data_IF_107081247046
#
_entry.id   IF_107081247046
#
_cell.length_a   1.000
_cell.length_b   1.000
_cell.length_c   1.000
_cell.angle_alpha   90.00
_cell.angle_beta   90.00
_cell.angle_gamma   90.00
#
_symmetry.space_group_name_H-M   'P 1'
#
loop_
_entity.id
_entity.type
_entity.pdbx_description
1 polymer ?
#
# COMPACT_ATOMS: atom_id res chain seq x y z
N UNK A 1 31.19 14.16 -41.14
CA UNK A 1 31.09 12.94 -39.88
C UNK A 1 29.85 12.30 -39.93
N UNK A 2 29.44 11.65 -39.79
CA UNK A 2 27.64 10.85 -39.25
C UNK A 2 27.38 12.35 -37.90
N UNK A 3 25.95 12.52 -38.29
CA UNK A 3 25.95 12.87 -36.73
C UNK A 3 24.90 12.36 -35.98
N UNK A 4 25.72 12.26 -34.97
CA UNK A 4 25.07 10.78 -34.10
C UNK A 4 24.37 11.25 -33.16
N UNK A 5 23.01 10.23 -32.97
CA UNK A 5 22.25 11.11 -32.03
C UNK A 5 21.39 10.09 -31.03
N UNK A 6 21.61 10.55 -29.59
CA UNK A 6 21.19 9.62 -28.51
C UNK A 6 19.78 10.38 -28.08
N UNK A 7 18.41 9.92 -28.50
CA UNK A 7 17.31 10.15 -28.09
C UNK A 7 16.83 10.13 -27.18
N UNK A 8 17.40 9.85 -26.28
CA UNK A 8 17.61 9.96 -24.67
C UNK A 8 18.03 11.30 -24.07
N UNK A 9 18.90 12.05 -24.70
CA UNK A 9 19.02 13.43 -24.28
C UNK A 9 18.02 14.37 -24.34
N UNK A 10 17.75 15.72 -23.90
CA UNK A 10 16.84 16.23 -23.67
C UNK A 10 16.28 17.12 -24.79
N UNK A 11 15.43 16.96 -25.06
CA UNK A 11 14.97 17.80 -26.87
C UNK A 11 15.66 18.86 -27.14
N UNK A 12 15.57 19.76 -25.79
CA UNK A 12 16.12 21.36 -25.94
C UNK A 12 17.70 21.25 -25.97
N UNK A 13 18.28 20.16 -25.42
CA UNK A 13 19.72 20.54 -25.86
C UNK A 13 19.88 19.59 -26.87
N UNK A 14 19.44 18.95 -27.63
CA UNK A 14 19.37 18.26 -29.34
C UNK A 14 18.72 19.29 -30.16
N UNK A 15 18.72 20.12 -30.13
CA UNK A 15 18.29 21.31 -30.72
C UNK A 15 18.76 22.50 -30.82
N UNK A 16 19.63 22.70 -29.36
CA UNK A 16 20.44 23.96 -29.16
C UNK A 16 21.67 23.15 -30.04
N UNK A 17 22.00 21.88 -29.94
CA UNK A 17 23.33 21.44 -30.48
C UNK A 17 23.02 21.25 -32.12
N UNK A 18 21.71 20.69 -32.61
CA UNK A 18 21.12 20.69 -33.59
C UNK A 18 20.18 21.53 -34.02
N UNK A 19 20.67 23.03 -34.55
CA UNK A 19 19.18 23.55 -35.11
C UNK A 19 18.10 23.00 -35.64
N UNK A 20 18.64 22.16 -36.45
CA UNK A 20 17.83 21.72 -37.51
C UNK A 20 16.52 20.52 -36.92
N UNK A 21 16.75 19.97 -36.54
CA UNK A 21 16.00 18.96 -35.50
C UNK A 21 14.57 19.30 -35.14
N UNK A 22 14.70 20.34 -34.73
CA UNK A 22 13.07 21.83 -34.67
C UNK A 22 12.04 21.49 -36.03
N UNK A 23 12.28 21.84 -37.15
CA UNK A 23 12.24 21.15 -38.79
C UNK A 23 11.93 19.90 -38.53
N UNK A 24 12.30 19.34 -38.45
CA UNK A 24 12.54 17.96 -38.88
C UNK A 24 11.27 17.11 -37.98
N UNK A 25 11.68 17.58 -36.87
CA UNK A 25 10.71 16.99 -35.27
C UNK A 25 9.46 17.54 -35.75
N UNK A 26 9.20 18.69 -36.17
CA UNK A 26 8.25 19.44 -36.58
C UNK A 26 7.36 18.41 -37.43
N UNK A 27 7.85 18.31 -38.80
CA UNK A 27 7.18 17.61 -40.11
C UNK A 27 6.87 16.13 -39.39
N UNK A 28 7.54 15.51 -38.36
CA UNK A 28 6.88 14.40 -37.72
C UNK A 28 5.81 14.25 -36.93
N UNK A 29 5.46 15.46 -37.10
CA UNK A 29 4.35 15.82 -35.54
C UNK A 29 4.20 16.30 -34.81
N UNK A 30 5.60 17.02 -34.01
CA UNK A 30 5.77 17.54 -32.84
C UNK A 30 5.86 18.97 -33.11
N UNK A 31 4.64 19.51 -33.49
CA UNK A 31 4.22 20.65 -34.06
C UNK A 31 4.93 22.02 -32.93
N UNK A 32 4.44 21.70 -31.83
CA UNK A 32 4.37 22.64 -30.76
C UNK A 32 6.09 22.61 -30.63
N UNK A 33 6.98 21.96 -31.21
CA UNK A 33 9.01 22.17 -31.06
C UNK A 33 9.05 23.82 -31.47
N UNK A 34 7.92 24.18 -32.24
CA UNK A 34 8.57 25.30 -32.70
C UNK A 34 8.47 26.50 -32.09
N UNK A 35 7.48 26.33 -30.97
CA UNK A 35 7.32 27.23 -30.07
C UNK A 35 8.48 27.51 -29.38
N UNK A 36 9.16 28.71 -29.41
CA UNK A 36 10.34 29.05 -28.47
C UNK A 36 10.08 28.77 -26.71
N UNK A 37 8.73 29.12 -26.49
CA UNK A 37 8.75 28.40 -25.05
C UNK A 37 8.36 27.68 -24.37
N UNK A 38 7.43 26.70 -25.53
CA UNK A 38 7.37 25.31 -25.37
C UNK A 38 8.66 24.22 -25.16
N UNK A 39 10.06 25.02 -26.45
CA UNK A 39 11.31 24.06 -26.07
C UNK A 39 12.07 24.19 -25.09
N UNK A 40 11.91 25.79 -24.40
CA UNK A 40 12.59 26.33 -23.41
C UNK A 40 11.64 25.66 -21.94
N UNK A 41 10.49 25.56 -22.14
CA UNK A 41 10.08 24.61 -20.64
C UNK A 41 9.92 23.23 -20.66
N UNK A 42 9.28 22.77 -21.77
CA UNK A 42 9.00 21.24 -21.77
C UNK A 42 10.16 20.74 -22.26
N UNK A 43 10.48 21.04 -23.51
CA UNK A 43 11.74 20.83 -24.09
C UNK A 43 13.15 19.90 -23.27
N UNK A 44 13.09 20.85 -21.56
CA UNK A 44 14.12 21.17 -21.06
C UNK A 44 14.00 19.58 -20.33
N UNK A 45 13.24 19.02 -20.22
CA UNK A 45 13.07 17.39 -19.08
C UNK A 45 12.63 16.66 -20.33
N UNK A 46 11.85 16.77 -21.34
CA UNK A 46 11.53 16.02 -22.55
C UNK A 46 12.26 15.21 -23.59
N UNK A 47 12.26 13.68 -23.14
CA UNK A 47 12.87 13.48 -24.34
C UNK A 47 12.65 13.35 -26.12
N UNK A 48 12.63 12.68 -26.72
CA UNK A 48 11.83 12.44 -28.30
C UNK A 48 10.91 11.45 -28.31
N UNK A 49 11.32 9.97 -28.05
CA UNK A 49 10.95 8.62 -27.06
C UNK A 49 9.51 9.20 -26.13
N UNK A 50 9.95 10.18 -25.07
CA UNK A 50 8.63 10.16 -24.26
C UNK A 50 7.46 11.14 -24.76
N UNK A 51 8.02 12.54 -25.85
CA UNK A 51 7.11 13.14 -26.45
C UNK A 51 6.16 12.27 -27.21
N UNK A 52 6.83 11.28 -28.26
CA UNK A 52 6.75 10.49 -29.55
C UNK A 52 5.56 9.72 -28.75
N UNK A 53 5.73 9.03 -27.36
CA UNK A 53 4.54 8.12 -26.70
C UNK A 53 3.31 8.79 -26.63
N UNK A 54 3.49 10.60 -25.56
CA UNK A 54 2.59 11.11 -25.32
C UNK A 54 1.90 11.81 -26.49
N UNK A 55 2.14 11.85 -27.78
CA UNK A 55 1.36 12.31 -28.91
C UNK A 55 0.88 11.09 -30.00
N UNK A 56 1.36 9.80 -29.23
CA UNK A 56 1.23 8.72 -30.12
C UNK A 56 1.40 8.92 -32.01
N UNK A 57 2.85 9.51 -31.94
CA UNK A 57 4.07 9.18 -32.94
C UNK A 57 4.39 7.96 -32.63
N UNK A 58 4.32 7.09 -33.92
CA UNK A 58 5.10 5.96 -34.05
C UNK A 58 6.80 6.22 -34.34
N UNK A 59 7.62 5.86 -33.37
CA UNK A 59 9.23 5.53 -33.22
C UNK A 59 9.71 5.34 -34.61
N UNK A 60 9.39 4.52 -35.26
CA UNK A 60 9.95 4.21 -36.23
C UNK A 60 9.62 5.35 -38.03
N UNK A 61 8.81 6.43 -38.02
CA UNK A 61 8.34 7.12 -38.55
C UNK A 61 9.35 8.39 -38.58
N UNK A 62 9.58 8.77 -36.63
CA UNK A 62 10.94 9.32 -36.03
C UNK A 62 12.24 9.53 -36.53
N UNK A 63 12.47 7.84 -36.37
CA UNK A 63 13.64 7.30 -36.56
C UNK A 63 14.21 7.25 -38.09
N UNK A 64 13.41 7.11 -38.86
CA UNK A 64 13.50 7.25 -40.38
C UNK A 64 13.65 8.33 -40.86
N UNK A 65 12.97 9.37 -40.33
CA UNK A 65 13.14 11.14 -40.65
C UNK A 65 14.59 11.51 -40.01
N UNK A 66 14.98 10.85 -39.41
CA UNK A 66 16.13 11.52 -38.73
C UNK A 66 17.36 10.95 -39.63
N UNK A 67 17.62 9.14 -39.99
CA UNK A 67 17.94 9.03 -40.90
C UNK A 67 18.12 9.57 -42.35
N UNK A 68 16.81 9.91 -42.74
CA UNK A 68 16.66 10.85 -44.21
C UNK A 68 16.98 12.01 -44.07
N UNK A 69 17.50 12.63 -42.54
CA UNK A 69 18.58 14.09 -42.80
C UNK A 69 19.51 13.50 -42.28
N UNK A 70 20.15 12.32 -42.13
CA UNK A 70 21.54 12.36 -42.44
C UNK A 70 21.68 12.28 -40.93
N UNK A 71 21.09 11.98 -39.54
CA UNK A 71 21.55 11.36 -38.80
C UNK A 71 22.14 9.98 -38.50
N UNK A 72 22.61 9.44 -37.52
CA UNK A 72 22.34 8.31 -37.18
C UNK A 72 21.96 7.81 -36.08
N UNK A 73 20.89 6.91 -35.24
CA UNK A 73 19.95 7.28 -34.09
C UNK A 73 20.47 5.93 -33.54
N UNK A 74 20.63 6.38 -32.57
CA UNK A 74 20.83 4.97 -31.33
C UNK A 74 19.42 4.54 -31.03
N UNK A 75 19.39 3.29 -31.69
CA UNK A 75 17.99 2.45 -31.17
C UNK A 75 17.70 2.40 -29.71
N UNK A 76 16.34 2.73 -29.46
CA UNK A 76 15.97 3.06 -27.83
C UNK A 76 16.04 1.67 -27.09
N UNK A 77 16.84 1.56 -26.15
CA UNK A 77 17.34 0.17 -25.47
C UNK A 77 16.00 0.10 -24.66
N UNK A 78 15.44 -1.28 -24.86
CA UNK A 78 13.97 -1.72 -23.96
C UNK A 78 14.94 -2.25 -23.15
N UNK A 79 14.88 -0.90 -22.05
CA UNK A 79 15.15 -1.03 -20.22
C UNK A 79 13.92 -2.39 -19.77
N UNK A 80 13.16 -2.51 -20.24
CA UNK A 80 12.33 -3.69 -19.62
C UNK A 80 13.03 -4.58 -19.89
N UNK A 81 13.22 -5.52 -21.10
CA UNK A 81 14.13 -6.37 -21.48
C UNK A 81 15.17 -6.15 -21.02
N UNK A 82 16.17 -5.41 -20.98
CA UNK A 82 17.62 -5.43 -20.53
C UNK A 82 17.19 -5.63 -18.74
N UNK A 83 16.67 -4.86 -18.11
CA UNK A 83 16.41 -5.79 -16.81
C UNK A 83 16.33 -7.20 -16.29
N UNK A 84 14.96 -7.78 -17.13
CA UNK A 84 14.78 -9.47 -17.28
C UNK A 84 15.83 -9.71 -17.25
N UNK A 85 16.71 -9.62 -18.11
CA UNK A 85 17.84 -9.85 -18.71
C UNK A 85 18.35 -10.46 -17.74
N UNK A 86 19.00 -8.95 -16.62
CA UNK A 86 19.66 -9.39 -15.73
C UNK A 86 19.17 -10.06 -14.16
N UNK A 87 17.97 -10.45 -14.15
CA UNK A 87 17.15 -10.89 -13.41
C UNK A 87 17.18 -12.44 -13.63
N UNK A 88 17.30 -13.02 -14.94
CA UNK A 88 17.21 -14.17 -15.71
C UNK A 88 18.52 -15.00 -14.76
N UNK A 89 19.90 -13.76 -15.30
CA UNK A 89 21.14 -14.38 -15.15
C UNK A 89 21.34 -14.11 -13.56
N UNK A 90 20.89 -13.62 -12.81
CA UNK A 90 20.72 -13.52 -11.46
C UNK A 90 19.70 -15.11 -10.91
N UNK A 91 18.96 -15.63 -11.18
CA UNK A 91 18.09 -16.40 -11.43
C UNK A 91 19.31 -17.69 -11.39
N UNK A 92 19.72 -17.52 -12.69
CA UNK A 92 20.53 -19.16 -13.32
C UNK A 92 21.99 -18.80 -12.53
N UNK A 93 21.87 -18.43 -11.30
CA UNK A 93 23.24 -18.17 -10.37
C UNK A 93 24.70 -17.93 -11.15
N UNK A 94 24.24 -16.45 -12.00
CA UNK A 94 25.41 -15.62 -12.03
C UNK A 94 26.23 -15.03 -11.08
N UNK A 95 27.24 -14.75 -10.95
CA UNK A 95 27.77 -13.84 -9.90
C UNK A 95 27.25 -12.25 -9.95
N UNK A 96 26.84 -11.81 -8.97
CA UNK A 96 26.24 -10.87 -8.91
C UNK A 96 26.97 -9.21 -9.18
N UNK A 97 28.84 -9.61 -9.08
CA UNK A 97 29.43 -8.56 -9.32
C UNK A 97 29.79 -8.55 -11.07
N UNK A 98 29.17 -9.56 -11.66
CA UNK A 98 29.59 -9.37 -13.08
C UNK A 98 28.26 -8.63 -13.85
N UNK A 99 27.12 -9.20 -13.17
CA UNK A 99 25.49 -8.49 -13.23
C UNK A 99 25.95 -7.50 -13.16
N UNK A 100 26.37 -6.75 -12.14
CA UNK A 100 26.60 -5.05 -12.01
C UNK A 100 27.27 -4.37 -12.51
N UNK A 101 28.32 -5.40 -12.95
CA UNK A 101 29.27 -4.46 -13.93
C UNK A 101 28.64 -4.18 -15.16
N UNK A 102 27.63 -5.10 -16.16
CA UNK A 102 27.36 -4.62 -17.22
C UNK A 102 26.08 -3.96 -16.93
N UNK A 103 25.69 -4.15 -15.96
CA UNK A 103 24.40 -3.51 -15.35
C UNK A 103 24.42 -1.78 -15.11
N UNK A 104 26.01 -1.87 -14.72
CA UNK A 104 26.63 -0.20 -14.75
C UNK A 104 26.98 0.38 -16.00
N UNK A 105 27.41 -0.37 -16.96
CA UNK A 105 27.77 0.00 -18.35
C UNK A 105 26.72 0.28 -19.36
N UNK A 106 25.54 -0.56 -19.04
CA UNK A 106 24.26 -0.18 -19.55
C UNK A 106 23.41 1.24 -19.21
N UNK A 107 23.29 0.93 -18.30
CA UNK A 107 22.45 2.07 -17.21
C UNK A 107 23.23 3.83 -17.08
N UNK A 108 24.57 3.70 -17.25
CA UNK A 108 25.54 5.04 -17.27
C UNK A 108 24.75 6.57 -17.77
N UNK A 109 24.21 7.15 -16.75
CA UNK A 109 23.56 7.99 -17.26
C UNK A 109 22.19 8.09 -17.33
N UNK A 110 21.68 6.85 -17.40
CA UNK A 110 20.30 6.51 -17.28
C UNK A 110 19.29 7.47 -15.79
N UNK A 111 18.44 8.35 -15.42
CA UNK A 111 17.40 8.92 -14.77
C UNK A 111 16.99 7.70 -13.99
N UNK A 112 17.11 8.14 -12.37
CA UNK A 112 16.92 6.66 -11.56
C UNK A 112 15.57 6.46 -11.54
N UNK A 113 14.70 7.56 -11.86
CA UNK A 113 13.13 7.38 -12.27
C UNK A 113 12.59 6.41 -13.08
N UNK A 114 13.57 6.21 -14.55
CA UNK A 114 13.67 5.62 -15.89
C UNK A 114 13.48 4.02 -15.53
N UNK A 115 14.22 3.88 -13.95
CA UNK A 115 14.64 2.68 -13.62
C UNK A 115 13.80 2.06 -12.84
N UNK A 116 13.23 2.90 -11.65
CA UNK A 116 11.92 2.70 -11.02
C UNK A 116 10.64 2.64 -12.10
N UNK A 117 10.10 3.03 -12.85
CA UNK A 117 9.56 2.90 -13.85
C UNK A 117 9.42 1.49 -14.56
N UNK A 118 10.48 1.21 -15.28
CA UNK A 118 10.46 -0.08 -15.45
C UNK A 118 10.27 -0.77 -14.74
N UNK A 119 10.84 -0.95 -13.24
CA UNK A 119 10.70 -2.11 -12.57
C UNK A 119 9.29 -2.17 -11.94
N UNK A 120 8.21 -0.65 -12.31
CA UNK A 120 6.88 -1.36 -12.12
C UNK A 120 6.02 -2.09 -12.81
N UNK A 121 6.45 -1.57 -14.45
CA UNK A 121 6.52 -2.43 -15.29
C UNK A 121 6.36 -3.64 -15.72
N UNK A 122 7.53 -3.79 -14.58
CA UNK A 122 7.87 -5.52 -14.84
C UNK A 122 6.76 -6.18 -13.46
N UNK A 123 6.50 -5.22 -12.92
CA UNK A 123 5.13 -5.88 -11.60
C UNK A 123 3.94 -6.17 -12.60
N UNK A 124 3.47 -5.44 -12.82
CA UNK A 124 2.89 -4.97 -13.62
C UNK A 124 2.42 -6.30 -14.93
N UNK A 125 3.24 -6.34 -15.38
CA UNK A 125 3.15 -7.59 -16.27
C UNK A 125 3.36 -9.25 -15.86
N UNK A 126 3.42 -9.46 -14.14
CA UNK A 126 2.68 -10.46 -13.56
C UNK A 126 4.41 -11.19 -12.74
N UNK A 127 5.08 -10.11 -13.45
CA UNK A 127 6.98 -10.79 -12.50
C UNK A 127 6.22 -10.26 -10.63
N UNK A 128 6.98 -11.54 -10.44
CA UNK A 128 7.09 -11.26 -8.48
C UNK A 128 7.99 -10.41 -8.20
N UNK A 129 7.08 -9.88 -7.00
CA UNK A 129 7.76 -8.77 -6.51
C UNK A 129 9.22 -9.15 -5.87
N UNK A 130 9.36 -10.21 -5.30
CA UNK A 130 10.27 -10.75 -4.63
C UNK A 130 11.57 -10.76 -6.32
N UNK A 131 11.25 -11.22 -7.34
CA UNK A 131 12.53 -11.45 -8.02
C UNK A 131 12.88 -9.64 -8.47
N UNK A 132 11.59 -8.77 -8.70
CA UNK A 132 11.89 -7.24 -9.23
C UNK A 132 12.79 -6.42 -8.01
N UNK A 133 12.97 -6.39 -6.54
CA UNK A 133 13.23 -6.24 -5.78
C UNK A 133 14.70 -6.65 -5.46
N UNK A 134 14.88 -8.46 -6.18
CA UNK A 134 16.54 -8.31 -6.36
C UNK A 134 17.64 -7.20 -7.46
N UNK A 135 16.78 -6.99 -8.33
CA UNK A 135 17.31 -5.37 -9.18
C UNK A 135 17.58 -4.60 -8.30
N UNK A 136 17.09 -4.32 -6.69
CA UNK A 136 17.70 -3.62 -6.00
C UNK A 136 19.09 -3.35 -5.49
N UNK A 137 19.60 -4.47 -5.19
CA UNK A 137 21.04 -4.81 -4.88
C UNK A 137 22.36 -4.48 -6.04
N UNK A 138 21.53 -4.57 -7.69
CA UNK A 138 22.15 -4.42 -8.82
C UNK A 138 21.98 -3.62 -9.02
N UNK A 139 20.87 -2.02 -9.07
CA UNK A 139 20.87 -0.71 -9.12
C UNK A 139 21.99 0.34 -8.32
N UNK A 140 21.65 -0.40 -6.97
CA UNK A 140 22.49 0.26 -5.83
C UNK A 140 24.01 0.20 -6.76
N UNK A 141 24.64 -0.57 -7.57
CA UNK A 141 26.04 -0.19 -7.79
C UNK A 141 26.41 0.96 -8.65
N UNK A 142 24.97 1.43 -9.48
CA UNK A 142 25.60 2.71 -10.23
C UNK A 142 25.76 4.01 -9.59
N UNK A 143 25.52 3.72 -8.25
CA UNK A 143 25.46 4.59 -6.88
C UNK A 143 26.08 4.40 -5.83
N UNK A 144 27.62 3.71 -6.10
CA UNK A 144 28.47 3.28 -4.86
C UNK A 144 29.70 4.26 -5.62
N UNK A 145 29.65 5.19 -4.91
CA UNK A 145 31.30 6.36 -4.54
C UNK A 145 31.12 7.65 -4.85
N UNK A 146 30.98 8.67 -4.47
CA UNK A 146 31.27 9.90 -4.24
C UNK A 146 31.15 11.09 -5.06
N UNK A 147 30.43 10.72 -6.09
CA UNK A 147 30.34 11.68 -7.30
C UNK A 147 29.28 12.81 -6.76
N UNK A 148 29.16 14.42 -7.24
CA UNK A 148 28.34 15.58 -6.78
C UNK A 148 27.51 14.92 -7.58
N UNK A 149 26.76 14.18 -7.85
CA UNK A 149 25.35 13.43 -8.30
C UNK A 149 25.11 12.89 -7.52
N UNK A 150 25.62 11.97 -6.67
CA UNK A 150 25.26 11.06 -5.24
C UNK A 150 24.74 12.07 -4.10
N UNK A 151 26.04 13.20 -3.91
CA UNK A 151 25.70 14.47 -2.87
C UNK A 151 24.29 14.86 -3.81
N UNK A 152 24.13 15.48 -4.73
CA UNK A 152 22.53 15.93 -5.20
C UNK A 152 21.42 15.46 -4.90
N UNK A 153 21.54 13.86 -5.50
CA UNK A 153 20.41 13.03 -5.30
C UNK A 153 20.17 13.10 -3.95
N UNK A 154 21.08 12.35 -2.91
CA UNK A 154 21.49 12.29 -1.63
C UNK A 154 20.86 13.40 -0.61
N UNK A 155 21.08 15.03 -1.74
CA UNK A 155 20.59 16.26 -1.06
C UNK A 155 19.10 16.20 -1.71
N UNK A 156 18.32 15.68 -2.36
CA UNK A 156 17.83 15.76 -3.45
C UNK A 156 16.32 14.76 -2.75
N UNK A 157 16.62 14.03 -2.52
CA UNK A 157 16.50 12.36 -1.77
C UNK A 157 15.93 13.11 -0.01
N UNK A 158 17.09 14.28 0.57
CA UNK A 158 16.95 14.60 1.39
C UNK A 158 15.85 15.98 1.70
N UNK A 159 16.51 16.51 0.39
CA UNK A 159 15.06 17.72 0.08
C UNK A 159 13.83 17.34 0.12
N UNK A 160 13.60 16.30 -0.56
CA UNK A 160 12.11 15.49 -0.51
C UNK A 160 11.75 14.95 0.23
N UNK A 161 12.57 14.17 0.93
CA UNK A 161 12.42 13.83 2.59
C UNK A 161 12.41 15.22 3.35
N UNK A 162 13.18 15.80 3.26
CA UNK A 162 12.82 17.11 4.35
C UNK A 162 11.79 17.95 3.92
N UNK A 163 10.79 18.49 2.62
CA UNK A 163 10.24 18.42 2.06
C UNK A 163 8.84 17.56 2.62
N UNK A 164 9.19 16.08 2.83
CA UNK A 164 7.76 15.59 2.83
C UNK A 164 8.11 15.06 4.52
N UNK A 165 8.86 15.22 5.15
CA UNK A 165 8.88 16.00 6.94
C UNK A 165 8.35 16.89 7.36
N UNK A 166 8.92 17.95 6.27
CA UNK A 166 7.67 19.33 6.83
C UNK A 166 5.96 19.24 6.56
N UNK A 167 6.06 18.49 5.23
CA UNK A 167 4.29 18.01 5.16
C UNK A 167 3.37 17.14 6.25
N UNK A 168 4.89 16.13 6.87
CA UNK A 168 3.93 15.15 7.89
C UNK A 168 4.36 15.78 9.46
N UNK A 169 5.29 16.78 9.90
CA UNK A 169 5.56 17.36 10.94
C UNK A 169 4.21 18.56 11.36
N UNK A 170 3.72 18.89 10.39
CA UNK A 170 2.29 19.64 10.59
C UNK A 170 1.33 19.04 10.81
N UNK A 171 0.85 17.61 10.62
CA UNK A 171 -0.08 16.99 10.81
C UNK A 171 0.62 16.07 12.23
N UNK A 172 1.82 16.10 12.54
CA UNK A 172 1.91 15.62 13.76
C UNK A 172 1.83 16.09 14.79
N UNK A 173 2.09 17.94 14.92
CA UNK A 173 1.84 18.77 16.19
C UNK A 173 0.24 19.20 16.28
N UNK A 174 -0.14 18.72 15.71
CA UNK A 174 -2.26 18.98 15.77
C UNK A 174 -2.25 17.53 16.74
N UNK A 175 -2.99 18.02 18.01
CA UNK A 175 -3.32 16.77 18.92
C UNK A 175 -4.57 15.84 18.40
N UNK A 176 -4.54 14.54 18.22
CA UNK A 176 -5.29 13.57 17.86
C UNK A 176 -5.43 13.80 16.52
N UNK A 177 -4.81 14.49 16.07
CA UNK A 177 -5.08 14.20 14.39
C UNK A 177 -4.56 12.62 14.13
N UNK A 178 -4.41 11.78 13.18
CA UNK A 178 -4.36 10.60 13.29
C UNK A 178 -3.38 10.53 12.76
N UNK A 179 -2.46 10.91 12.07
CA UNK A 179 -0.58 10.88 12.13
C UNK A 179 0.04 11.46 13.56
N UNK A 180 -0.39 12.48 14.27
CA UNK A 180 -0.65 12.58 15.67
C UNK A 180 -0.38 11.36 16.21
N UNK A 181 -1.51 10.57 16.40
CA UNK A 181 -1.74 9.64 17.27
C UNK A 181 -0.52 8.50 16.91
N UNK A 182 -0.34 8.14 15.98
CA UNK A 182 0.28 7.50 15.53
C UNK A 182 2.09 7.54 15.86
N UNK A 183 2.67 8.69 15.17
CA UNK A 183 3.73 9.24 16.08
C UNK A 183 3.70 9.10 17.40
N UNK A 184 3.14 9.39 18.20
CA UNK A 184 2.94 8.99 19.37
C UNK A 184 2.92 7.62 20.11
N UNK A 185 2.63 6.92 19.33
CA UNK A 185 2.46 5.52 19.12
C UNK A 185 3.70 4.60 19.00
N UNK A 186 4.55 4.89 18.02
CA UNK A 186 5.85 4.93 17.84
C UNK A 186 6.87 5.81 18.61
N UNK A 187 6.78 6.65 19.26
CA UNK A 187 7.61 7.37 20.15
C UNK A 187 7.53 7.05 21.52
N UNK A 188 5.94 6.07 22.08
CA UNK A 188 6.20 5.50 23.01
C UNK A 188 6.84 3.67 23.01
N UNK A 189 6.72 3.41 21.50
CA UNK A 189 6.80 2.37 20.90
C UNK A 189 8.30 1.91 21.22
N UNK A 190 9.12 2.80 20.81
CA UNK A 190 10.53 3.08 20.82
C UNK A 190 11.12 3.23 22.07
N UNK A 191 10.89 3.93 23.17
CA UNK A 191 10.88 3.98 24.85
C UNK A 191 11.34 2.61 24.98
N UNK A 192 9.74 1.58 24.75
CA UNK A 192 9.34 0.75 25.42
C UNK A 192 10.74 -0.29 24.87
N UNK A 193 10.96 -0.67 23.35
CA UNK A 193 11.72 -1.21 22.68
C UNK A 193 13.12 -1.16 23.50
N UNK A 194 13.63 0.22 23.91
CA UNK A 194 15.12 0.07 24.56
C UNK A 194 15.29 -0.34 25.71
N UNK A 195 14.21 0.17 26.83
CA UNK A 195 13.86 -0.89 27.87
C UNK A 195 14.15 -2.25 27.53
N UNK A 196 13.48 -2.84 26.47
CA UNK A 196 13.25 -4.03 27.20
C UNK A 196 14.51 -5.07 26.64
N UNK A 197 15.11 -4.25 25.55
CA UNK A 197 16.85 -4.60 24.81
C UNK A 197 17.50 -4.19 25.94
N UNK A 198 17.59 -3.50 27.07
CA UNK A 198 18.44 -3.56 28.31
C UNK A 198 18.12 -4.55 29.39
N UNK A 199 16.78 -4.61 29.57
CA UNK A 199 16.12 -5.62 30.38
C UNK A 199 15.84 -6.73 30.39
N UNK A 200 16.57 -7.69 29.02
CA UNK A 200 16.56 -8.49 28.67
C UNK A 200 16.37 -10.04 29.45
N UNK A 201 17.81 -9.97 30.74
CA UNK A 201 18.21 -10.44 31.65
C UNK A 201 17.50 -10.89 32.39
N UNK A 202 16.52 -9.75 33.28
CA UNK A 202 15.66 -9.48 33.87
C UNK A 202 14.20 -10.25 33.23
N UNK A 203 13.95 -11.15 33.89
CA UNK A 203 12.68 -12.17 33.31
C UNK A 203 11.52 -11.61 33.62
N UNK A 204 11.49 -11.16 35.36
CA UNK A 204 10.28 -9.95 35.58
C UNK A 204 9.88 -8.92 34.72
N UNK A 205 10.88 -8.18 34.04
CA UNK A 205 10.81 -7.18 33.76
C UNK A 205 10.27 -7.21 32.63
N UNK A 206 11.48 -8.06 31.80
CA UNK A 206 11.17 -8.59 30.07
C UNK A 206 9.39 -8.82 29.95
N UNK A 207 8.58 -10.00 31.21
CA UNK A 207 7.50 -10.10 31.20
C UNK A 207 6.48 -8.57 31.27
N UNK A 208 7.21 -8.08 32.10
CA UNK A 208 5.89 -7.01 32.36
C UNK A 208 6.06 -6.02 30.82
N UNK A 209 7.22 -5.74 30.40
CA UNK A 209 7.70 -5.16 28.98
C UNK A 209 6.89 -5.54 27.93
N UNK A 210 6.97 -7.25 27.82
CA UNK A 210 6.81 -8.08 26.59
C UNK A 210 5.15 -7.78 26.71
N UNK A 211 4.36 -7.86 27.20
CA UNK A 211 2.56 -7.61 27.54
C UNK A 211 2.68 -6.40 27.32
N UNK A 212 3.33 -5.20 27.61
CA UNK A 212 2.90 -4.31 26.88
C UNK A 212 3.57 -3.50 25.44
N UNK A 213 4.43 -4.01 24.82
CA UNK A 213 4.69 -4.05 24.06
C UNK A 213 3.91 -4.34 22.80
N UNK A 214 3.39 -5.84 23.26
CA UNK A 214 2.17 -6.65 22.44
C UNK A 214 0.78 -5.79 21.77
N UNK A 215 0.94 -4.80 22.74
CA UNK A 215 0.02 -3.87 22.03
C UNK A 215 -0.32 -2.96 20.79
N UNK A 216 1.63 -2.96 20.78
CA UNK A 216 1.52 -2.62 19.06
C UNK A 216 0.70 -3.54 17.89
N UNK A 217 0.31 -4.46 18.10
CA UNK A 217 -0.64 -5.37 17.38
C UNK A 217 -1.68 -4.43 17.19
N UNK A 218 -2.30 -3.50 18.12
CA UNK A 218 -3.24 -2.66 18.03
C UNK A 218 -2.78 -1.63 17.23
N UNK A 219 -1.86 -0.80 17.09
CA UNK A 219 -1.34 0.04 15.90
C UNK A 219 -1.33 -0.65 14.09
N UNK A 220 -0.69 -1.65 14.30
CA UNK A 220 -0.33 -2.30 12.96
C UNK A 220 -2.26 -2.70 12.57
N UNK A 221 -2.68 -3.05 13.26
CA UNK A 221 -4.59 -3.58 12.64
C UNK A 221 -5.00 -1.81 12.15
N UNK A 222 -4.52 -0.66 13.00
CA UNK A 222 -5.36 0.85 12.34
C UNK A 222 -4.47 0.89 10.90
N UNK A 223 -3.09 0.52 10.62
CA UNK A 223 -2.37 0.52 9.65
C UNK A 223 -2.93 0.11 8.69
N UNK A 224 -2.92 -1.52 8.50
CA UNK A 224 -3.92 -2.44 7.96
C UNK A 224 -5.17 -2.40 7.40
N UNK A 225 -5.69 -1.73 8.30
CA UNK A 225 -7.51 -1.03 7.99
C UNK A 225 -7.51 0.02 7.28
N UNK A 226 -6.62 0.77 7.73
CA UNK A 226 -7.02 1.77 7.09
C UNK A 226 -6.34 3.08 6.46
N UNK A 227 -5.18 2.44 6.37
CA UNK A 227 -3.80 3.30 5.64
C UNK A 227 -3.66 2.43 4.44
N UNK A 228 -3.24 1.45 4.11
CA UNK A 228 -2.82 0.61 3.44
C UNK A 228 -3.66 0.50 2.27
N UNK A 229 -5.38 -0.22 2.28
CA UNK A 229 -6.11 -0.40 1.25
C UNK A 229 -6.43 1.57 1.38
N UNK A 230 -6.61 2.32 2.05
CA UNK A 230 -6.73 3.68 1.50
C UNK A 230 -5.82 4.14 0.29
N UNK A 231 -4.42 3.99 0.33
CA UNK A 231 -3.36 4.19 -0.58
C UNK A 231 -3.45 3.28 -1.57
N UNK A 232 -4.00 2.05 -1.50
CA UNK A 232 -4.03 1.52 -2.60
C UNK A 232 -5.48 1.18 -3.49
N UNK A 233 -6.42 1.30 -2.85
CA UNK A 233 -7.64 1.50 -3.68
C UNK A 233 -7.94 2.90 -3.88
N UNK A 234 -7.69 4.06 -3.05
CA UNK A 234 -8.15 5.83 -4.04
C UNK A 234 -6.92 6.28 -4.65
N UNK A 235 -5.43 5.76 -4.14
CA UNK A 235 -4.43 6.31 -4.93
C UNK A 235 -3.41 5.52 -5.94
N UNK A 236 -4.02 4.17 -5.76
CA UNK A 236 -3.23 3.17 -6.90
C UNK A 236 -1.49 2.78 -6.00
N UNK A 237 -1.32 3.48 -4.82
CA UNK A 237 0.15 3.04 -4.11
C UNK A 237 -0.30 1.46 -3.48
N UNK A 238 0.43 0.41 -3.67
CA UNK A 238 0.18 -0.72 -3.76
C UNK A 238 1.48 -1.25 -3.02
N UNK A 239 2.66 -0.93 -3.93
CA UNK A 239 4.19 -1.79 -3.69
C UNK A 239 4.29 -1.71 -2.19
N UNK A 240 4.99 -0.08 -1.96
CA UNK A 240 5.14 -0.14 -0.02
C UNK A 240 4.52 -0.77 0.92
N UNK A 241 3.39 -0.11 0.42
CA UNK A 241 2.20 -0.67 1.45
C UNK A 241 1.97 -2.03 2.01
N UNK A 242 1.90 -2.88 0.91
CA UNK A 242 1.92 -4.43 0.68
C UNK A 242 3.15 -4.78 1.51
N UNK A 243 4.28 -4.15 1.01
CA UNK A 243 5.63 -4.78 1.97
C UNK A 243 4.88 -4.74 3.72
N UNK A 244 5.09 -3.72 3.87
CA UNK A 244 4.97 -2.94 5.28
C UNK A 244 3.75 -3.97 6.07
N UNK A 245 3.01 -4.01 4.89
CA UNK A 245 2.11 -5.17 6.13
C UNK A 245 2.03 -6.34 5.99
N UNK A 246 3.06 -7.18 5.09
CA UNK A 246 3.51 -8.53 5.56
C UNK A 246 4.57 -8.72 6.44
N UNK A 247 5.30 -7.57 6.74
CA UNK A 247 6.26 -7.20 7.84
C UNK A 247 5.19 -6.85 9.46
N UNK A 248 4.68 -6.06 9.42
CA UNK A 248 3.40 -5.62 9.88
C UNK A 248 2.85 -7.10 10.84
N UNK A 249 2.74 -7.86 10.01
CA UNK A 249 1.97 -9.24 9.95
C UNK A 249 3.10 -10.41 11.01
N UNK A 250 4.02 -10.47 10.22
CA UNK A 250 5.25 -11.31 10.80
C UNK A 250 5.75 -10.47 12.39
N UNK A 251 5.79 -9.89 12.70
CA UNK A 251 5.94 -8.96 14.06
C UNK A 251 5.12 -8.92 15.04
N UNK A 252 3.98 -8.94 14.81
CA UNK A 252 3.15 -9.54 15.40
C UNK A 252 2.40 -10.78 15.62
N UNK A 253 2.87 -12.06 14.88
CA UNK A 253 2.42 -12.80 14.41
C UNK A 253 3.50 -13.84 15.66
N UNK A 254 5.10 -13.47 15.43
CA UNK A 254 6.14 -13.36 16.19
C UNK A 254 5.57 -13.28 17.59
N UNK A 255 5.38 -12.38 18.00
CA UNK A 255 4.46 -11.90 19.26
C UNK A 255 3.78 -13.05 19.89
N UNK A 256 2.53 -12.99 19.22
CA UNK A 256 1.45 -14.05 19.46
C UNK A 256 2.11 -15.50 19.92
N UNK A 257 3.39 -16.01 19.09
CA UNK A 257 3.51 -17.49 19.43
C UNK A 257 5.15 -16.81 20.25
N UNK A 258 5.98 -16.35 20.76
CA UNK A 258 6.19 -15.97 22.01
C UNK A 258 5.40 -15.84 23.14
N UNK A 259 4.32 -15.52 23.41
CA UNK A 259 2.99 -15.32 24.35
C UNK A 259 2.45 -16.57 24.65
N UNK A 260 2.70 -17.67 23.97
CA UNK A 260 2.07 -18.87 24.02
C UNK A 260 3.12 -19.89 24.97
N UNK A 261 4.38 -19.59 24.91
CA UNK A 261 5.61 -19.98 25.53
C UNK A 261 5.55 -19.62 26.91
N UNK A 262 5.41 -20.25 27.78
CA UNK A 262 5.78 -20.10 29.61
C UNK A 262 6.99 -20.18 30.12
N UNK A 263 7.83 -20.91 29.37
CA UNK A 263 9.49 -20.71 30.01
C UNK A 263 10.36 -19.49 28.89
N UNK A 264 10.97 -18.37 29.78
CA UNK A 264 11.74 -17.27 28.80
C UNK A 264 13.40 -17.97 29.07
N UNK A 265 13.64 -19.04 28.01
CA UNK A 265 14.39 -19.69 27.98
C UNK A 265 15.71 -19.15 26.44
N UNK A 266 16.82 -19.42 26.62
CA UNK A 266 17.54 -18.29 25.26
C UNK A 266 16.85 -17.82 24.01
N UNK A 267 16.39 -19.08 23.88
CA UNK A 267 15.93 -19.12 22.17
C UNK A 267 14.45 -18.37 22.41
N UNK A 268 13.82 -18.16 23.46
CA UNK A 268 12.81 -17.31 23.57
C UNK A 268 13.45 -15.97 23.91
N UNK A 269 14.44 -15.59 24.22
CA UNK A 269 15.13 -14.15 24.20
C UNK A 269 15.79 -13.72 23.26
N UNK A 270 16.42 -14.67 22.23
CA UNK A 270 17.01 -14.26 21.36
C UNK A 270 16.06 -14.45 19.70
N UNK A 271 14.59 -14.81 19.73
CA UNK A 271 13.77 -14.33 18.78
C UNK A 271 13.21 -12.81 19.42
N UNK A 272 12.94 -12.83 20.83
CA UNK A 272 12.49 -11.53 21.23
C UNK A 272 12.76 -10.36 20.74
N UNK A 273 14.44 -10.57 20.78
CA UNK A 273 15.22 -9.17 20.63
C UNK A 273 15.38 -9.23 19.12
N UNK A 274 15.05 -9.85 18.25
CA UNK A 274 15.31 -9.99 16.74
C UNK A 274 13.85 -9.49 16.20
N UNK A 275 12.87 -9.88 17.28
CA UNK A 275 11.27 -8.66 16.72
C UNK A 275 11.44 -7.47 17.11
N UNK A 276 11.79 -7.16 18.29
CA UNK A 276 12.25 -5.64 18.66
C UNK A 276 13.01 -5.09 17.77
N UNK A 277 13.94 -5.41 17.26
CA UNK A 277 14.90 -5.13 16.21
C UNK A 277 13.91 -4.62 14.94
N UNK A 278 13.03 -5.83 14.49
CA UNK A 278 12.23 -5.55 13.59
C UNK A 278 10.83 -4.71 13.56
N UNK A 279 10.68 -4.36 14.60
CA UNK A 279 9.27 -3.50 15.37
C UNK A 279 10.10 -1.97 15.29
N UNK A 280 11.59 -1.83 16.07
CA UNK A 280 12.23 -0.98 15.74
C UNK A 280 12.34 -0.19 14.10
N UNK A 281 13.08 -1.10 13.31
CA UNK A 281 12.81 -0.82 11.87
C UNK A 281 11.71 -0.74 11.16
N UNK A 282 10.76 -0.74 12.01
CA UNK A 282 9.47 -0.62 11.54
C UNK A 282 8.76 0.59 11.70
N UNK A 283 8.98 1.04 13.22
CA UNK A 283 9.20 2.57 13.29
C UNK A 283 10.12 3.75 12.61
N UNK A 284 11.14 3.10 12.12
CA UNK A 284 12.28 4.01 11.05
C UNK A 284 11.29 4.14 9.74
N UNK A 285 10.78 3.02 9.21
CA UNK A 285 10.17 3.06 8.07
C UNK A 285 8.63 3.86 7.61
N UNK A 286 7.92 3.73 9.01
CA UNK A 286 7.02 4.57 9.46
C UNK A 286 6.97 5.77 9.28
N UNK A 287 7.72 6.20 10.21
CA UNK A 287 8.39 7.75 10.02
C UNK A 287 8.74 8.55 9.30
N UNK A 288 9.73 8.10 8.54
CA UNK A 288 10.86 8.25 7.45
C UNK A 288 9.55 8.41 5.67
N UNK A 289 9.04 7.29 5.70
CA UNK A 289 8.33 6.39 4.50
C UNK A 289 6.91 7.28 4.14
N UNK A 290 6.13 6.06 5.26
CA UNK A 290 5.00 6.04 5.39
C UNK A 290 3.80 7.14 5.53
N UNK A 291 4.72 8.31 6.97
CA UNK A 291 3.81 8.80 7.26
C UNK A 291 4.31 10.10 5.97
N UNK A 292 5.11 10.76 6.20
CA UNK A 292 5.08 11.39 4.77
C UNK A 292 4.66 10.83 3.61
N UNK A 293 4.70 10.23 3.04
CA UNK A 293 3.68 9.48 1.96
C UNK A 293 2.35 10.12 2.24
N UNK A 294 1.67 9.66 3.53
CA UNK A 294 0.32 9.85 4.06
C UNK A 294 -0.01 11.29 3.88
N UNK A 295 0.99 11.95 4.38
CA UNK A 295 0.85 13.64 4.41
C UNK A 295 0.47 13.99 3.08
N UNK A 296 1.17 13.28 2.13
CA UNK A 296 1.47 14.45 0.86
C UNK A 296 -0.02 13.49 -0.14
N UNK A 297 -0.54 12.74 0.09
CA UNK A 297 -2.02 11.58 -0.58
C UNK A 297 -2.89 12.30 -0.21
N UNK A 298 -2.54 12.28 1.20
CA UNK A 298 -4.34 12.14 2.38
C UNK A 298 -5.08 13.40 1.84
N UNK A 299 -6.30 13.69 1.22
CA UNK A 299 -7.08 14.77 1.41
C UNK A 299 -7.76 15.00 3.12
N UNK A 300 -8.00 16.28 3.26
CA UNK A 300 -8.31 16.20 4.68
C UNK A 300 -9.61 15.24 5.06
N UNK A 301 -10.47 15.29 4.10
CA UNK A 301 -11.56 13.92 4.13
C UNK A 301 -11.09 12.91 4.77
N UNK A 302 -10.21 12.60 4.08
CA UNK A 302 -9.65 11.10 4.12
C UNK A 302 -8.89 11.06 5.62
N UNK A 303 -8.68 12.16 6.61
CA UNK A 303 -8.04 12.24 7.39
C UNK A 303 -9.22 11.94 8.56
N UNK A 304 -10.28 13.14 8.00
CA UNK A 304 -11.67 13.00 8.98
C UNK A 304 -12.25 11.47 8.84
N UNK A 305 -12.00 10.81 7.83
CA UNK A 305 -12.73 9.88 7.69
C UNK A 305 -11.96 8.86 8.69
N UNK A 306 -10.71 8.86 9.14
CA UNK A 306 -9.18 7.35 9.31
C UNK A 306 -9.71 7.81 10.75
N UNK A 307 -9.83 9.50 11.54
CA UNK A 307 -10.02 9.74 12.33
C UNK A 307 -11.05 8.91 13.38
N UNK A 308 -12.33 9.33 12.65
CA UNK A 308 -13.45 8.48 12.65
C UNK A 308 -14.07 6.71 13.22
N UNK A 309 -12.76 6.16 12.02
CA UNK A 309 -12.63 4.92 11.75
C UNK A 309 -11.20 4.77 13.43
N UNK A 310 -10.96 4.99 13.28
CA UNK A 310 -9.73 4.71 14.05
C UNK A 310 -10.47 5.14 15.92
N UNK A 311 -11.18 5.83 16.05
CA UNK A 311 -12.13 5.78 17.65
C UNK A 311 -12.46 3.82 18.01
N UNK A 312 -12.72 3.59 16.36
CA UNK A 312 -13.29 2.12 16.79
C UNK A 312 -12.03 1.18 17.63
N UNK A 313 -11.27 1.55 17.57
CA UNK A 313 -9.91 0.71 17.84
C UNK A 313 -9.63 1.21 19.44
N UNK A 314 -9.07 -0.15 20.49
CA UNK A 314 -8.50 0.33 21.94
C UNK A 314 -7.86 1.28 21.79
N UNK A 315 -6.95 1.97 22.77
CA UNK A 315 -5.94 2.71 22.91
C UNK A 315 -4.75 2.33 23.02
N UNK A 316 -4.02 2.79 22.15
CA UNK A 316 -2.36 1.57 21.94
C UNK A 316 -1.35 2.09 22.44
N UNK A 317 -0.78 1.59 23.54
CA UNK A 317 0.51 1.99 24.43
C UNK A 317 0.05 3.44 25.29
N UNK A 318 -0.79 4.21 25.00
CA UNK A 318 -1.55 4.68 26.47
C UNK A 318 -2.94 4.68 26.46
N UNK A 319 -3.03 5.62 27.74
CA UNK A 319 -4.43 4.88 28.23
C UNK A 319 -5.73 5.76 27.47
N UNK A 320 -5.12 7.05 27.09
CA UNK A 320 -6.56 8.29 26.57
C UNK A 320 -5.69 8.60 25.66
N UNK A 321 -6.42 8.30 24.02
CA UNK A 321 -5.97 8.91 22.75
C UNK A 321 -6.40 10.77 22.96
N UNK A 322 -5.42 11.57 22.34
CA UNK A 322 -6.05 12.69 22.37
C UNK A 322 -7.04 13.06 21.04
N UNK A 323 -8.11 14.01 21.91
CA UNK A 323 -8.80 14.42 20.53
C UNK A 323 -8.99 15.12 19.96
N UNK A 324 -9.18 14.97 18.28
CA UNK A 324 -9.15 16.10 17.07
C UNK A 324 -10.45 16.50 17.15
N UNK A 325 -10.05 17.92 17.47
CA UNK A 325 -11.31 19.11 17.59
C UNK A 325 -11.50 19.69 16.13
N UNK A 326 -10.85 19.90 15.15
CA UNK A 326 -10.94 20.50 13.46
C UNK A 326 -11.72 18.73 13.11
N UNK A 327 -11.97 17.82 13.79
CA UNK A 327 -12.63 16.59 13.18
C UNK A 327 -14.10 17.25 13.08
N UNK A 328 -14.76 17.18 11.37
CA UNK A 328 -16.20 17.49 11.53
C UNK A 328 -16.86 15.75 11.72
N UNK A 329 -18.02 16.29 12.56
CA UNK A 329 -18.87 15.48 12.83
C UNK A 329 -19.81 14.78 11.82
N UNK A 330 -19.26 13.06 11.76
CA UNK A 330 -19.56 11.95 10.63
C UNK A 330 -21.14 12.42 10.42
N UNK A 331 -21.27 12.86 9.44
CA UNK A 331 -22.81 13.21 8.80
C UNK A 331 -23.32 11.69 8.38
N UNK A 332 -24.45 10.95 9.44
CA UNK A 332 -25.37 9.86 9.11
C UNK A 332 -26.21 10.32 8.53
N UNK A 333 -26.34 10.85 7.30
CA UNK A 333 -26.95 10.99 5.66
C UNK A 333 -27.86 9.68 5.57
N UNK A 334 -28.71 9.54 6.41
CA UNK A 334 -30.05 8.45 5.39
C UNK A 334 -30.53 9.30 4.46
N UNK A 335 -30.31 8.78 2.60
CA UNK A 335 -30.34 9.75 1.94
C UNK A 335 -31.90 9.72 1.34
N UNK A 336 -32.57 8.68 1.79
CA UNK A 336 -34.07 8.32 1.37
C UNK A 336 -34.57 8.44 2.43
N UNK A 337 -35.42 9.48 2.42
CA UNK A 337 -36.58 9.61 3.63
C UNK A 337 -37.85 9.11 2.67
N UNK A 338 -38.31 8.23 2.71
CA UNK A 338 -40.16 8.45 2.43
C UNK A 338 -40.65 7.35 0.71
N UNK A 339 -39.76 6.27 0.84
CA UNK A 339 -39.92 5.38 0.10
C UNK A 339 -40.02 3.90 0.97
N UNK A 340 -41.05 3.24 0.85
CA UNK A 340 -41.07 1.65 1.55
C UNK A 340 -40.50 0.35 0.79
N UNK A 341 -39.37 -0.30 1.32
CA UNK A 341 -39.44 -1.22 0.53
C UNK A 341 -40.53 -2.37 0.90
N UNK A 342 -41.27 -2.66 -0.48
CA UNK A 342 -41.94 -3.79 -0.44
C UNK A 342 -41.43 -5.02 -1.03
N UNK A 343 -41.54 -5.94 0.08
CA UNK A 343 -41.19 -7.26 0.13
C UNK A 343 -42.45 -8.48 0.06
N UNK A 344 -42.47 -9.43 -0.50
CA UNK A 344 -43.45 -10.77 -0.62
C UNK A 344 -44.60 -10.90 1.03
N UNK A 345 -43.65 -10.76 1.72
CA UNK A 345 -44.19 -10.61 3.03
C UNK A 345 -44.39 -9.75 4.03
N UNK A 346 -44.38 -8.43 3.36
CA UNK A 346 -44.52 -6.94 4.22
C UNK A 346 -44.00 -5.67 3.49
N UNK A 347 -44.10 -4.71 4.48
CA UNK A 347 -43.40 -3.64 4.14
C UNK A 347 -42.79 -2.75 4.89
N UNK A 348 -41.70 -2.49 4.61
CA UNK A 348 -40.76 -1.97 5.64
C UNK A 348 -39.98 -0.19 5.13
N UNK A 349 -39.97 0.84 5.95
CA UNK A 349 -39.60 1.79 5.89
C UNK A 349 -38.15 1.85 5.97
N UNK A 350 -37.16 2.40 5.00
CA UNK A 350 -35.74 2.08 5.28
C UNK A 350 -34.89 2.72 6.28
N UNK A 351 -35.82 3.57 7.33
CA UNK A 351 -35.28 3.59 8.79
C UNK A 351 -35.89 2.17 9.87
N UNK A 352 -36.94 1.31 9.45
CA UNK A 352 -36.91 -0.14 9.56
C UNK A 352 -36.28 -0.99 9.82
N UNK A 353 -36.19 -1.41 8.56
CA UNK A 353 -34.99 -1.87 7.74
C UNK A 353 -33.61 -1.66 8.38
N UNK A 354 -33.16 -0.56 8.81
CA UNK A 354 -32.01 -0.04 9.58
C UNK A 354 -32.04 -0.77 10.93
N UNK A 355 -33.09 0.08 11.46
CA UNK A 355 -33.15 -0.34 13.24
C UNK A 355 -33.36 -2.03 12.84
N UNK A 356 -33.96 -2.54 12.32
CA UNK A 356 -34.08 -4.27 12.38
C UNK A 356 -32.91 -4.95 12.18
N UNK A 357 -31.80 -4.48 11.11
CA UNK A 357 -30.64 -5.19 10.96
C UNK A 357 -29.65 -4.89 12.25
N UNK A 358 -29.44 -3.56 12.59
CA UNK A 358 -29.03 -3.43 13.58
C UNK A 358 -29.57 -3.73 15.31
N UNK A 359 -30.91 -4.61 15.29
CA UNK A 359 -31.36 -4.68 16.47
C UNK A 359 -30.80 -6.55 16.36
N UNK A 360 -30.80 -7.63 14.92
CA UNK A 360 -30.41 -8.39 15.11
C UNK A 360 -28.80 -8.46 15.51
N UNK A 361 -28.83 -10.11 16.79
CA UNK A 361 -27.85 -10.05 17.76
C UNK A 361 -26.03 -11.10 17.23
N UNK A 362 -26.38 -10.41 15.86
CA UNK A 362 -24.85 -10.70 15.04
C UNK A 362 -24.39 -9.72 14.11
N UNK A 363 -23.22 -9.79 13.98
CA UNK A 363 -22.96 -8.63 13.25
C UNK A 363 -22.43 -9.51 11.78
N UNK A 364 -23.16 -8.83 11.01
CA UNK A 364 -23.76 -8.87 9.80
C UNK A 364 -22.41 -7.45 8.58
N UNK A 365 -22.27 -8.33 7.63
CA UNK A 365 -21.77 -7.98 6.55
C UNK A 365 -22.20 -8.51 5.39
N UNK A 366 -22.00 -7.55 4.00
CA UNK A 366 -22.66 -7.83 2.28
C UNK A 366 -21.67 -7.44 1.77
N UNK A 367 -21.28 -8.15 0.95
CA UNK A 367 -20.19 -8.16 -0.30
C UNK A 367 -21.21 -8.06 -1.65
N UNK A 368 -21.23 -7.60 -2.25
CA UNK A 368 -22.37 -7.47 -3.82
C UNK A 368 -21.73 -8.80 -4.92
N UNK A 369 -22.51 -9.05 -5.58
CA UNK A 369 -21.70 -9.71 -6.97
C UNK A 369 -20.14 -9.45 -7.50
N UNK A 370 -20.24 -8.38 -7.20
CA UNK A 370 -18.55 -7.91 -7.72
C UNK A 370 -17.51 -7.41 -6.91
N UNK A 371 -17.57 -8.68 -5.85
CA UNK A 371 -17.30 -8.56 -4.43
C UNK A 371 -16.77 -7.34 -3.83
N UNK A 372 -17.63 -6.30 -3.95
CA UNK A 372 -17.53 -4.80 -3.67
C UNK A 372 -18.47 -4.90 -1.75
N UNK A 373 -17.24 -4.72 -1.19
CA UNK A 373 -18.12 -4.63 0.71
C UNK A 373 -19.21 -3.27 0.47
N UNK A 374 -20.35 -4.02 0.48
CA UNK A 374 -21.49 -2.62 0.71
C UNK A 374 -22.07 -2.65 1.62
N UNK A 375 -21.87 -3.29 2.54
CA UNK A 375 -23.33 -3.13 4.11
C UNK A 375 -22.55 -3.83 5.08
N UNK A 376 -22.33 -3.00 6.47
CA UNK A 376 -22.49 -3.94 7.50
C UNK A 376 -23.29 -2.78 8.34
N UNK A 377 -23.82 -4.00 9.67
CA UNK A 377 -25.04 -3.06 10.29
C UNK A 377 -24.03 -2.30 11.60
N UNK A 378 -24.33 -1.40 11.82
CA UNK A 378 -24.01 -0.38 12.87
C UNK A 378 -23.75 -0.80 14.17
N UNK A 379 -22.75 -0.65 15.30
CA UNK A 379 -22.82 -0.82 16.35
C UNK A 379 -21.41 -1.43 16.75
N UNK A 380 -20.99 -2.09 17.65
CA UNK A 380 -19.46 -2.92 18.47
C UNK A 380 -19.64 -3.75 17.43
N UNK A 381 -18.63 -3.97 17.00
CA UNK A 381 -17.87 -5.52 16.85
C UNK A 381 -16.55 -5.89 16.90
N UNK A 382 -16.56 -7.54 17.10
CA UNK A 382 -15.58 -8.24 17.38
C UNK A 382 -14.83 -7.69 16.31
N UNK A 383 -15.18 -8.06 14.85
CA UNK A 383 -14.34 -7.71 13.80
C UNK A 383 -14.95 -6.69 13.35
N UNK A 384 -13.60 -5.42 13.39
CA UNK A 384 -13.50 -4.33 13.18
C UNK A 384 -13.79 -3.51 11.42
N UNK A 385 -15.03 -3.03 11.36
CA UNK A 385 -15.00 -2.78 9.67
C UNK A 385 -15.07 -1.41 9.89
N UNK A 386 -13.92 -0.58 9.24
CA UNK A 386 -13.76 0.48 9.19
C UNK A 386 -14.63 0.80 7.84
N UNK A 387 -15.28 2.43 7.91
CA UNK A 387 -16.44 2.50 6.85
C UNK A 387 -15.42 2.94 5.88
N UNK A 388 -14.55 3.27 5.57
CA UNK A 388 -13.32 3.37 4.81
C UNK A 388 -13.30 2.01 3.88
N UNK A 389 -13.75 0.77 4.23
CA UNK A 389 -14.21 -0.27 3.76
C UNK A 389 -15.29 -0.79 2.71
N UNK A 390 -16.13 0.28 2.59
CA UNK A 390 -17.23 0.49 2.33
C UNK A 390 -17.06 1.10 0.33
N UNK A 391 -17.52 0.14 -0.62
CA UNK A 391 -17.16 0.79 -1.79
C UNK A 391 -15.70 -0.36 -2.39
N UNK A 392 -15.33 -0.41 -1.29
CA UNK A 392 -13.59 -1.46 -1.78
C UNK A 392 -14.03 -2.43 -2.06
N UNK A 393 -13.42 -3.68 -3.38
CA UNK A 393 -13.07 -4.96 -2.90
C UNK A 393 -13.24 -5.48 -1.31
N UNK A 394 -13.75 -6.78 -1.92
CA UNK A 394 -13.27 -6.99 -0.53
C UNK A 394 -11.88 -7.65 0.00
N UNK A 395 -11.20 -8.69 -1.26
CA UNK A 395 -9.74 -8.27 -1.14
C UNK A 395 -8.85 -7.53 -0.88
N UNK A 396 -9.27 -5.78 -0.93
CA UNK A 396 -8.20 -5.33 -0.64
C UNK A 396 -8.25 -5.14 0.60
N UNK A 397 -9.27 -4.78 1.70
CA UNK A 397 -9.65 -5.39 3.44
C UNK A 397 -9.16 -6.10 4.12
N UNK A 398 -8.23 -7.26 3.30
CA UNK A 398 -7.41 -8.12 3.74
C UNK A 398 -6.05 -8.37 3.65
N UNK A 399 -5.04 -9.09 4.27
CA UNK A 399 -3.77 -8.87 4.58
C UNK A 399 -3.38 -9.90 3.03
N UNK A 400 -2.55 -9.96 2.03
CA UNK A 400 -2.23 -10.33 0.73
C UNK A 400 -2.47 -11.87 0.97
N UNK A 401 -2.00 -12.40 2.24
CA UNK A 401 -1.43 -14.01 2.62
C UNK A 401 -2.98 -14.54 2.69
N UNK A 402 -4.30 -13.64 3.19
CA UNK A 402 -5.83 -13.91 3.58
C UNK A 402 -6.47 -13.71 2.29
N UNK A 403 -6.11 -12.54 1.23
CA UNK A 403 -6.96 -12.43 0.52
C UNK A 403 -7.25 -13.64 -0.49
N UNK A 404 -6.03 -14.10 -0.84
CA UNK A 404 -6.13 -15.04 -1.78
C UNK A 404 -6.66 -16.88 -1.10
N UNK A 405 -7.74 -16.83 0.10
CA UNK A 405 -8.47 -17.39 0.40
C UNK A 405 -9.89 -17.17 0.52
N UNK A 406 -9.71 -15.88 0.85
CA UNK A 406 -10.95 -14.97 0.52
C UNK A 406 -11.68 -15.27 -0.65
N UNK A 407 -10.73 -15.00 -1.95
CA UNK A 407 -11.42 -14.90 -3.56
C UNK A 407 -11.36 -16.59 -3.60
N UNK A 408 -10.95 -17.31 -3.35
CA UNK A 408 -11.40 -18.84 -3.56
C UNK A 408 -12.86 -19.10 -2.84
N UNK A 409 -13.20 -18.93 -1.80
CA UNK A 409 -14.39 -19.22 -1.23
C UNK A 409 -15.35 -18.00 -1.87
N UNK A 410 -15.34 -16.99 -2.48
CA UNK A 410 -16.18 -16.16 -2.79
C UNK A 410 -16.31 -16.64 -4.57
N UNK A 411 -15.11 -17.46 -5.16
CA UNK A 411 -15.35 -18.20 -6.33
C UNK A 411 -16.22 -19.20 -6.28
N UNK A 412 -16.21 -20.31 -4.98
CA UNK A 412 -16.62 -21.23 -4.58
C UNK A 412 -18.21 -20.99 -4.49
N UNK A 413 -18.82 -19.61 -4.02
CA UNK A 413 -19.80 -19.33 -3.97
C UNK A 413 -20.41 -18.72 -5.28
N UNK A 414 -19.34 -18.08 -6.21
CA UNK A 414 -20.46 -18.08 -7.48
C UNK A 414 -20.34 -18.98 -8.46
N UNK A 415 -19.23 -20.00 -8.63
CA UNK A 415 -19.63 -21.18 -9.18
C UNK A 415 -20.95 -21.56 -8.95
N UNK A 416 -20.77 -22.01 -7.37
CA UNK A 416 -22.29 -22.99 -6.78
C UNK A 416 -21.41 -24.42 -5.61
N UNK A 417 -20.36 -24.48 -6.02
CA UNK A 417 -19.71 -25.08 -5.67
C UNK A 417 -20.00 -25.38 -3.74
N UNK A 418 -20.01 -23.98 -3.84
CA UNK A 418 -20.70 -24.13 -1.91
C UNK A 418 -21.41 -23.45 -1.86
N UNK A 419 -22.26 -23.15 -0.71
CA UNK A 419 -23.09 -22.43 -0.25
C UNK A 419 -23.28 -21.47 1.18
N UNK A 420 -22.13 -22.10 1.94
CA UNK A 420 -21.52 -21.58 3.11
C UNK A 420 -20.33 -22.18 3.31
N UNK A 421 -19.71 -21.56 4.15
CA UNK A 421 -18.39 -21.76 4.99
C UNK A 421 -19.02 -21.45 7.05
N UNK A 422 -18.18 -22.17 7.79
CA UNK A 422 -18.23 -21.82 8.98
C UNK A 422 -17.16 -21.69 9.47
N UNK A 423 -16.35 -20.76 10.32
CA UNK A 423 -14.86 -20.82 11.20
C UNK A 423 -15.37 -20.70 12.39
N UNK A 424 -14.91 -21.75 13.35
CA UNK A 424 -15.15 -21.81 14.75
C UNK A 424 -13.72 -21.00 15.30
N UNK A 425 -13.97 -19.60 16.31
CA UNK A 425 -12.38 -19.68 16.86
C UNK A 425 -12.90 -18.75 18.33
N UNK A 426 -12.14 -18.37 19.23
CA UNK A 426 -12.08 -17.92 20.09
C UNK A 426 -11.29 -16.41 19.97
N UNK A 427 -11.81 -15.70 20.43
CA UNK A 427 -11.53 -13.79 20.13
C UNK A 427 -12.15 -13.40 21.34
N UNK A 428 -10.88 -13.06 21.51
CA UNK A 428 -11.06 -11.81 23.09
C UNK A 428 -12.18 -12.34 24.13
N UNK A 429 -11.53 -13.70 24.23
CA UNK A 429 -11.65 -14.86 25.25
C UNK A 429 -13.31 -15.10 25.14
N UNK A 430 -13.90 -15.53 23.88
CA UNK A 430 -15.68 -15.13 23.54
C UNK A 430 -15.45 -16.49 22.29
N UNK A 431 -16.41 -17.72 22.36
CA UNK A 431 -16.12 -18.36 21.29
C UNK A 431 -17.34 -17.74 20.43
N UNK A 432 -17.01 -17.80 19.21
CA UNK A 432 -17.32 -17.05 18.16
C UNK A 432 -17.75 -18.05 16.77
N UNK A 433 -18.87 -18.08 16.53
CA UNK A 433 -19.16 -18.59 15.33
C UNK A 433 -18.96 -17.79 14.04
N UNK A 434 -18.09 -17.32 12.58
CA UNK A 434 -18.14 -17.05 11.91
C UNK A 434 -18.95 -17.75 10.53
N UNK A 435 -19.90 -17.21 9.84
CA UNK A 435 -20.40 -17.82 8.94
C UNK A 435 -20.52 -17.38 7.50
N UNK A 436 -20.14 -17.48 6.56
CA UNK A 436 -19.91 -16.73 5.73
C UNK A 436 -20.95 -17.83 4.30
N UNK A 437 -22.44 -17.14 4.03
CA UNK A 437 -23.06 -17.71 3.14
C UNK A 437 -23.29 -16.80 1.58
N UNK A 438 -23.50 -17.54 0.34
CA UNK A 438 -23.54 -17.42 -0.77
C UNK A 438 -25.26 -17.00 -0.69
N UNK A 439 -25.72 -15.52 -0.79
CA UNK A 439 -26.72 -15.06 -1.16
C UNK A 439 -27.36 -15.01 -2.65
N UNK A 440 -28.07 -15.98 -2.84
CA UNK A 440 -28.98 -16.19 -4.15
C UNK A 440 -30.33 -15.48 -4.61
N UNK A 441 -30.50 -15.12 -5.52
CA UNK A 441 -32.01 -14.65 -5.47
C UNK A 441 -32.82 -15.95 -5.97
N UNK A 442 -33.76 -15.65 -6.58
CA UNK A 442 -35.66 -17.09 -6.22
C UNK A 442 -34.87 -18.21 -7.67
N UNK A 443 -34.22 -17.54 -8.49
CA UNK A 443 -33.91 -18.15 -9.99
C UNK A 443 -32.31 -19.11 -9.27
N UNK A 444 -31.63 -18.95 -8.17
CA UNK A 444 -30.48 -19.29 -7.87
C UNK A 444 -29.63 -18.63 -8.34
N UNK A 445 -29.74 -17.62 -8.79
CA UNK A 445 -28.36 -16.46 -9.65
C UNK A 445 -27.71 -15.92 -8.36
N UNK A 446 -26.19 -15.86 -8.27
CA UNK A 446 -25.32 -15.36 -6.73
C UNK A 446 -25.63 -13.63 -6.88
N UNK A 447 -26.13 -13.23 -6.09
CA UNK A 447 -26.24 -11.91 -5.58
C UNK A 447 -25.26 -11.45 -4.53
N UNK A 448 -24.16 -12.36 -4.27
CA UNK A 448 -23.23 -11.81 -3.07
C UNK A 448 -23.11 -12.51 -2.48
N UNK A 449 -22.34 -12.14 -1.14
CA UNK A 449 -21.72 -13.13 0.12
C UNK A 449 -22.22 -12.28 1.39
N UNK A 450 -22.94 -12.64 2.19
CA UNK A 450 -23.30 -12.50 3.54
C UNK A 450 -22.43 -13.15 4.64
N UNK A 451 -21.93 -12.17 5.33
CA UNK A 451 -21.08 -12.90 6.47
C UNK A 451 -21.89 -12.62 7.93
N UNK A 452 -22.36 -13.78 8.64
CA UNK A 452 -22.64 -13.18 9.95
C UNK A 452 -21.85 -13.82 11.07
N UNK A 453 -21.37 -12.95 12.08
CA UNK A 453 -20.58 -12.97 13.57
C UNK A 453 -21.31 -13.26 14.62
N UNK A 454 -21.12 -14.23 15.15
CA UNK A 454 -22.44 -14.66 16.30
C UNK A 454 -21.32 -14.89 17.60
N UNK A 455 -21.68 -14.43 18.85
CA UNK A 455 -21.02 -14.26 20.21
C UNK A 455 -21.90 -15.96 20.60
N UNK A 456 -21.10 -16.88 20.75
CA UNK A 456 -21.58 -17.85 21.48
C UNK A 456 -21.50 -18.45 23.01
N UNK A 457 -20.39 -17.36 23.41
CA UNK A 457 -20.64 -17.60 24.60
C UNK A 457 -21.97 -17.56 25.54
N UNK A 458 -22.38 -16.20 25.22
CA UNK A 458 -23.94 -16.47 26.06
C UNK A 458 -25.21 -17.78 25.94
N UNK A 459 -24.23 -18.52 25.18
CA UNK A 459 -25.16 -19.65 24.62
C UNK A 459 -24.18 -20.85 25.36
N UNK A 460 -22.86 -21.27 25.39
CA UNK A 460 -22.30 -21.96 26.02
C UNK A 460 -22.79 -22.35 27.33
N UNK A 461 -22.86 -20.49 28.35
CA UNK A 461 -23.12 -20.26 29.61
C UNK A 461 -24.29 -21.24 29.91
N UNK A 462 -25.08 -21.26 28.99
CA UNK A 462 -26.55 -21.79 29.46
C UNK A 462 -26.57 -23.23 29.63
N UNK A 463 -25.74 -24.14 28.62
CA UNK A 463 -25.89 -25.73 28.13
C UNK A 463 -24.67 -26.40 29.20
N UNK A 464 -23.82 -25.27 29.86
CA UNK A 464 -22.55 -25.68 30.94
C UNK A 464 -22.94 -25.59 32.12
#
# INVERSE_FOLDING_TARGET
MKKELNLNQKVFELCETYPELIEILSNVGFTEITKKNALQTVGKWMTIPKAAKLRGIDMADIVAALEEAGFSVEEPVDRVTLLKSYLERLNHGENLENVRADFVQDFEGVDASEILQAEEEMVLEGMPYQEVQKLCDVHSALFHGSTREEQVYKAELAVEDSLRRQGASVFVAIPGHPLSTLTLENEILAMLIDEAQHHCEDDQKTDELFDKIREVSIHYAKKGDLIYPLLKERYGISGPADVMWAVDDEIRDTFQALAQEIKRNKSWKERYLVNLERAEEMIYKETNILFPLCAQTFTKKDWEELYWDSLGYEPCLMDEIPVWEDAKPRKTETKIKGHDIVLPTGKLTVEQLRALLNTIPMEISFVDENDINRYFNEGYKLFKRPNMALGRTVTSCHPPQIAQMVQQILEDFKTGQQDSVEVWMEKRGKLVLVRYMAVRDEEGNYLGTAEFVQDMEAVRKKFL
#
